data_IF_273036364693
#
_entry.id   IF_273036364693
#
_cell.length_a   1.000
_cell.length_b   1.000
_cell.length_c   1.000
_cell.angle_alpha   90.00
_cell.angle_beta   90.00
_cell.angle_gamma   90.00
#
_symmetry.space_group_name_H-M   'P 1'
#
loop_
_entity.id
_entity.type
_entity.pdbx_description
1 polymer ?
#
# COMPACT_ATOMS: atom_id res chain seq x y z
N UNK A 1 -15.74 12.94 -55.25
CA UNK A 1 -15.91 13.25 -53.68
C UNK A 1 -16.64 12.75 -52.84
N UNK A 2 -16.62 12.81 -51.54
CA UNK A 2 -17.61 11.96 -50.98
C UNK A 2 -17.59 10.38 -50.53
N UNK A 3 -16.86 10.32 -49.81
CA UNK A 3 -16.02 8.96 -49.17
C UNK A 3 -15.85 9.47 -47.48
N UNK A 4 -16.77 10.13 -47.03
CA UNK A 4 -16.27 10.85 -45.36
C UNK A 4 -17.73 11.44 -44.63
N UNK A 5 -17.58 9.92 -43.51
CA UNK A 5 -18.73 9.76 -42.73
C UNK A 5 -18.70 8.74 -42.25
N UNK A 6 -17.39 7.82 -42.12
CA UNK A 6 -17.89 7.11 -40.80
C UNK A 6 -16.25 7.36 -40.54
N UNK A 7 -16.38 8.57 -39.35
CA UNK A 7 -16.20 8.82 -38.00
C UNK A 7 -17.30 8.01 -37.06
N UNK A 8 -17.44 6.93 -37.39
CA UNK A 8 -16.95 5.64 -36.79
C UNK A 8 -17.39 5.37 -35.62
N UNK A 9 -18.54 4.47 -35.30
CA UNK A 9 -19.11 4.43 -33.62
C UNK A 9 -18.39 3.97 -32.82
N UNK A 10 -17.11 3.23 -32.72
CA UNK A 10 -15.85 3.20 -32.42
C UNK A 10 -14.97 4.53 -31.41
N UNK A 11 -15.34 5.35 -32.21
CA UNK A 11 -14.50 6.42 -31.69
C UNK A 11 -15.67 7.89 -31.09
N UNK A 12 -16.98 7.78 -31.16
CA UNK A 12 -17.62 7.96 -30.32
C UNK A 12 -17.57 6.91 -28.80
N UNK A 13 -17.34 5.85 -28.80
CA UNK A 13 -17.40 5.09 -27.52
C UNK A 13 -16.28 5.11 -26.81
N UNK A 14 -14.87 5.24 -27.16
CA UNK A 14 -13.78 6.00 -26.89
C UNK A 14 -13.79 6.98 -26.21
N UNK A 15 -14.63 8.08 -26.77
CA UNK A 15 -15.04 9.35 -26.09
C UNK A 15 -15.55 9.36 -25.22
N UNK A 16 -16.58 8.55 -24.93
CA UNK A 16 -17.24 8.56 -23.83
C UNK A 16 -16.36 7.57 -22.72
N UNK A 17 -16.08 7.26 -22.81
CA UNK A 17 -15.04 5.96 -21.68
C UNK A 17 -13.78 7.39 -21.47
N UNK A 18 -13.39 8.08 -22.07
CA UNK A 18 -12.30 9.28 -21.83
C UNK A 18 -13.20 9.88 -21.03
N UNK A 19 -14.10 10.45 -21.09
CA UNK A 19 -15.27 11.66 -20.78
C UNK A 19 -15.21 10.65 -19.25
N UNK A 20 -15.50 9.49 -18.90
CA UNK A 20 -15.69 8.96 -17.46
C UNK A 20 -15.01 8.88 -16.76
N UNK A 21 -13.30 8.54 -17.21
CA UNK A 21 -11.94 8.31 -16.57
C UNK A 21 -11.68 9.68 -16.07
N UNK A 22 -12.07 10.87 -16.90
CA UNK A 22 -11.75 12.38 -16.62
C UNK A 22 -12.80 12.53 -15.61
N UNK A 23 -13.70 12.04 -15.38
CA UNK A 23 -15.27 12.48 -14.36
C UNK A 23 -14.86 12.11 -12.96
N UNK A 24 -14.38 10.50 -13.08
CA UNK A 24 -13.98 9.92 -11.99
C UNK A 24 -12.58 10.38 -11.54
N UNK A 25 -12.06 10.63 -12.15
CA UNK A 25 -10.38 10.87 -11.42
C UNK A 25 -10.21 9.55 -10.46
N UNK A 26 -10.98 8.32 -10.05
CA UNK A 26 -10.32 7.21 -9.37
C UNK A 26 -9.85 6.29 -10.59
N UNK A 27 -8.69 5.68 -10.35
CA UNK A 27 -7.99 4.31 -10.86
C UNK A 27 -8.82 3.35 -9.89
N UNK A 28 -9.02 2.32 -10.30
CA UNK A 28 -9.56 0.86 -9.65
C UNK A 28 -8.94 -0.40 -9.90
N UNK A 29 -7.83 -0.43 -9.01
CA UNK A 29 -7.08 -1.97 -9.19
C UNK A 29 -7.65 -2.71 -9.50
N UNK A 30 -7.06 -3.57 -10.53
CA UNK A 30 -7.94 -4.47 -11.20
C UNK A 30 -6.69 -5.63 -10.86
N UNK A 31 -7.36 -6.41 -9.30
CA UNK A 31 -6.18 -7.62 -9.19
C UNK A 31 -6.51 -8.45 -10.31
N UNK A 32 -5.01 -8.90 -10.54
CA UNK A 32 -4.57 -10.04 -11.93
C UNK A 32 -4.83 -10.97 -11.19
N UNK A 33 -6.11 -11.47 -10.95
CA UNK A 33 -5.87 -12.91 -10.32
C UNK A 33 -6.94 -13.68 -10.92
N UNK A 34 -8.02 -12.77 -11.65
CA UNK A 34 -8.81 -13.42 -12.61
C UNK A 34 -9.08 -12.80 -13.96
N UNK A 35 -8.25 -12.48 -14.55
CA UNK A 35 -8.71 -11.69 -15.80
C UNK A 35 -9.76 -11.40 -16.94
N UNK A 36 -11.20 -11.53 -15.86
CA UNK A 36 -12.48 -11.04 -16.75
C UNK A 36 -13.58 -10.16 -16.31
N UNK A 37 -13.33 -9.30 -16.19
CA UNK A 37 -14.25 -8.37 -16.24
C UNK A 37 -14.84 -7.83 -17.66
N UNK A 38 -15.71 -9.30 -18.02
CA UNK A 38 -16.10 -8.82 -19.45
C UNK A 38 -17.81 -8.65 -19.22
N UNK A 39 -17.45 -6.82 -20.16
CA UNK A 39 -18.55 -6.37 -20.30
C UNK A 39 -18.88 -7.22 -21.55
N UNK A 40 -20.00 -8.00 -21.68
CA UNK A 40 -19.86 -8.98 -22.40
C UNK A 40 -20.85 -8.15 -23.43
N UNK A 41 -21.27 -6.86 -23.50
CA UNK A 41 -21.84 -6.04 -24.28
C UNK A 41 -20.90 -4.57 -24.34
N UNK A 42 -20.19 -4.49 -24.66
CA UNK A 42 -18.98 -2.83 -24.69
C UNK A 42 -20.33 -1.81 -24.91
N UNK A 43 -21.09 -2.15 -25.76
CA UNK A 43 -22.02 -1.62 -26.79
C UNK A 43 -23.31 -1.00 -25.86
N UNK A 44 -24.16 -1.89 -25.25
CA UNK A 44 -24.72 -2.17 -24.55
C UNK A 44 -24.40 -1.19 -22.98
N UNK A 45 -23.65 -0.96 -22.79
CA UNK A 45 -22.90 -0.49 -21.29
C UNK A 45 -22.84 1.25 -21.20
N UNK A 46 -22.37 1.35 -23.17
CA UNK A 46 -21.64 2.62 -23.24
C UNK A 46 -23.13 3.75 -24.22
N UNK A 47 -24.30 2.70 -24.76
CA UNK A 47 -25.60 3.32 -25.03
C UNK A 47 -26.27 3.91 -24.06
N UNK A 48 -26.61 3.08 -22.49
CA UNK A 48 -26.68 3.29 -21.36
C UNK A 48 -26.30 5.18 -20.66
N UNK A 49 -25.42 4.89 -21.26
CA UNK A 49 -24.64 6.51 -20.82
C UNK A 49 -24.83 7.80 -21.52
N UNK A 50 -25.82 8.68 -20.81
CA UNK A 50 -25.67 9.74 -21.69
C UNK A 50 -24.69 10.78 -20.37
N UNK A 51 -23.84 11.01 -21.42
CA UNK A 51 -22.87 12.12 -21.25
C UNK A 51 -23.23 13.48 -20.97
N UNK A 52 -24.13 13.88 -21.51
CA UNK A 52 -24.71 15.56 -21.35
C UNK A 52 -25.31 15.63 -20.01
N UNK A 53 -26.12 14.66 -19.88
CA UNK A 53 -26.81 14.36 -18.29
C UNK A 53 -25.86 14.32 -17.22
N UNK A 54 -24.61 13.72 -17.69
CA UNK A 54 -23.94 13.67 -16.36
C UNK A 54 -23.30 14.88 -16.20
N UNK A 55 -23.04 15.62 -16.88
CA UNK A 55 -22.57 16.71 -17.17
C UNK A 55 -23.16 18.14 -16.23
N UNK A 56 -24.37 17.66 -16.41
CA UNK A 56 -25.16 18.92 -15.43
C UNK A 56 -26.09 18.63 -14.12
N UNK A 57 -25.39 16.89 -13.57
CA UNK A 57 -26.10 17.00 -12.43
C UNK A 57 -24.71 16.88 -11.67
N UNK A 58 -25.24 17.88 -10.65
CA UNK A 58 -24.67 18.04 -9.60
C UNK A 58 -24.47 17.08 -7.93
N UNK A 59 -24.79 15.79 -7.93
CA UNK A 59 -25.24 15.03 -6.89
C UNK A 59 -24.18 14.01 -7.08
N UNK A 60 -23.82 13.21 -5.65
CA UNK A 60 -22.99 12.26 -6.01
C UNK A 60 -23.55 10.73 -6.80
N UNK A 61 -22.54 10.19 -7.87
CA UNK A 61 -23.16 9.21 -8.62
C UNK A 61 -21.98 8.05 -8.62
N UNK A 62 -22.66 7.02 -8.63
CA UNK A 62 -21.71 5.65 -9.06
C UNK A 62 -21.60 6.32 -10.63
N UNK A 63 -20.21 5.92 -11.11
CA UNK A 63 -20.12 5.61 -12.95
C UNK A 63 -19.71 4.15 -12.69
N UNK A 64 -19.98 3.18 -13.49
CA UNK A 64 -19.60 2.42 -14.21
C UNK A 64 -18.15 2.28 -14.47
N UNK A 65 -17.61 0.97 -13.64
CA UNK A 65 -15.95 0.87 -13.92
C UNK A 65 -15.79 0.73 -15.70
N UNK A 66 -15.11 1.77 -16.42
CA UNK A 66 -14.87 2.13 -18.13
C UNK A 66 -13.35 1.69 -17.78
N UNK A 67 -12.13 1.15 -17.17
CA UNK A 67 -10.77 1.18 -17.70
C UNK A 67 -10.72 -0.15 -18.76
N UNK A 68 -11.05 -0.95 -18.44
CA UNK A 68 -10.61 -2.03 -19.38
C UNK A 68 -11.29 -1.99 -20.80
N UNK A 69 -12.42 -0.81 -21.09
CA UNK A 69 -12.76 -1.21 -22.27
C UNK A 69 -12.27 -0.38 -23.06
N UNK A 70 -11.04 0.33 -22.89
CA UNK A 70 -10.03 1.04 -23.79
C UNK A 70 -9.45 -0.31 -24.57
N UNK A 71 -9.04 -1.35 -23.90
CA UNK A 71 -7.96 -2.47 -24.32
C UNK A 71 -9.06 -3.22 -25.30
N UNK A 72 -10.26 -3.01 -25.33
CA UNK A 72 -11.38 -3.72 -26.71
C UNK A 72 -11.40 -2.54 -27.63
N UNK A 73 -11.53 -0.87 -27.31
CA UNK A 73 -11.81 -0.41 -27.88
C UNK A 73 -10.52 0.10 -28.86
N UNK A 74 -9.24 0.66 -28.41
CA UNK A 74 -8.07 1.12 -28.80
C UNK A 74 -7.46 -0.09 -29.59
N UNK A 75 -7.01 0.93 -30.97
CA UNK A 75 -5.15 0.06 -31.00
C UNK A 75 -4.23 0.30 -30.20
N UNK A 76 -3.28 -0.53 -30.42
CA UNK A 76 -2.08 0.08 -29.54
C UNK A 76 -1.25 0.87 -29.65
N UNK A 77 -1.52 1.07 -31.03
CA UNK A 77 -0.85 2.57 -31.16
C UNK A 77 -1.64 4.32 -30.39
N UNK A 78 -3.10 4.14 -30.55
CA UNK A 78 -4.02 4.61 -29.78
C UNK A 78 -3.89 4.95 -28.46
N UNK A 79 -3.75 3.29 -28.19
CA UNK A 79 -2.98 3.31 -26.39
C UNK A 79 -1.87 4.08 -25.93
N UNK A 80 -1.46 3.39 -26.75
CA UNK A 80 0.28 4.82 -26.71
C UNK A 80 -0.29 6.22 -26.83
N UNK A 81 -0.55 6.22 -27.52
CA UNK A 81 -1.08 8.13 -27.49
C UNK A 81 -1.87 8.84 -26.14
N UNK A 82 -2.76 7.88 -26.01
CA UNK A 82 -2.68 7.93 -24.16
C UNK A 82 -2.33 7.76 -23.21
N UNK A 83 -1.16 7.48 -23.53
CA UNK A 83 -0.46 7.30 -22.08
C UNK A 83 0.30 8.83 -21.93
N UNK A 84 0.27 9.93 -22.74
CA UNK A 84 0.63 11.06 -23.24
C UNK A 84 -0.08 11.35 -22.06
N UNK A 85 1.63 12.93 -21.07
CA UNK A 85 1.26 13.62 -20.18
C UNK A 85 -0.15 14.27 -20.83
N UNK A 86 -0.41 15.12 -21.70
CA UNK A 86 -1.50 15.76 -22.28
C UNK A 86 -3.20 15.07 -21.76
N UNK A 87 -2.87 13.65 -21.25
CA UNK A 87 -4.32 13.14 -20.55
C UNK A 87 -4.27 12.94 -19.09
N UNK A 88 -5.40 12.91 -19.04
CA UNK A 88 -5.51 13.15 -17.33
C UNK A 88 -4.82 11.26 -16.99
N UNK A 89 -4.63 11.61 -15.70
CA UNK A 89 -3.78 10.26 -15.06
C UNK A 89 -4.93 9.31 -15.06
N UNK A 90 -5.98 9.33 -14.96
CA UNK A 90 -6.95 8.21 -15.14
C UNK A 90 -6.92 7.64 -16.55
N UNK A 91 -6.79 8.18 -17.08
CA UNK A 91 -6.85 8.36 -18.90
C UNK A 91 -5.67 7.32 -18.73
N UNK A 92 -4.56 8.01 -18.44
CA UNK A 92 -2.75 7.31 -19.03
C UNK A 92 -2.83 5.94 -18.32
N UNK A 93 -3.37 5.99 -16.82
CA UNK A 93 -3.21 4.47 -16.34
C UNK A 93 -3.89 3.60 -16.84
N UNK A 94 -5.59 3.78 -17.45
CA UNK A 94 -6.05 3.09 -17.81
C UNK A 94 -5.70 2.17 -19.33
N UNK A 95 -4.82 3.40 -20.26
CA UNK A 95 -4.42 2.98 -21.25
C UNK A 95 -2.92 1.94 -20.94
N UNK A 96 -2.08 2.48 -19.97
CA UNK A 96 -0.68 1.69 -19.33
C UNK A 96 -1.29 0.14 -19.16
N UNK A 97 -2.36 0.16 -18.27
CA UNK A 97 -3.13 -1.01 -18.06
C UNK A 97 -3.09 -2.35 -19.19
N UNK A 98 -4.45 -1.84 -20.21
CA UNK A 98 -4.52 -1.88 -21.47
C UNK A 98 -2.89 -2.73 -22.18
N UNK A 99 -2.00 -1.87 -21.95
CA UNK A 99 -1.03 -2.46 -22.53
C UNK A 99 -0.44 -3.45 -22.14
N UNK A 100 -0.16 -3.59 -20.38
CA UNK A 100 0.15 -4.32 -19.48
C UNK A 100 -0.37 -5.71 -19.72
N UNK A 101 -1.92 -5.65 -20.16
CA UNK A 101 -2.48 -7.16 -20.65
C UNK A 101 -2.23 -7.68 -22.21
N UNK A 102 -2.09 -6.66 -23.16
CA UNK A 102 -0.88 -6.75 -24.39
C UNK A 102 0.09 -6.99 -24.47
N UNK A 103 1.26 -7.35 -23.46
CA UNK A 103 2.09 -7.72 -23.35
C UNK A 103 3.58 -6.54 -23.89
N UNK A 104 2.95 -5.54 -23.96
CA UNK A 104 3.50 -4.27 -25.13
C UNK A 104 5.00 -4.77 -24.74
N UNK A 105 6.12 -3.85 -25.59
CA UNK A 105 7.17 -4.73 -25.23
C UNK A 105 8.09 -3.21 -24.70
N UNK A 106 7.51 -2.02 -24.88
CA UNK A 106 7.67 -0.97 -24.44
C UNK A 106 7.24 0.19 -23.30
N UNK A 107 6.65 -0.95 -22.19
CA UNK A 107 5.76 -0.53 -21.22
C UNK A 107 6.90 0.35 -20.09
N UNK A 108 8.40 0.00 -20.02
CA UNK A 108 9.50 1.06 -19.25
C UNK A 108 9.85 2.19 -19.96
N UNK A 109 9.18 2.92 -21.09
CA UNK A 109 9.58 3.81 -21.49
C UNK A 109 8.28 4.58 -21.23
N UNK A 110 6.70 4.03 -21.07
CA UNK A 110 5.91 4.46 -20.66
C UNK A 110 5.88 4.99 -19.23
N UNK A 111 6.52 4.25 -18.25
CA UNK A 111 6.53 4.71 -17.21
C UNK A 111 8.14 5.40 -16.92
N UNK A 112 8.78 5.36 -17.43
CA UNK A 112 9.86 6.19 -17.44
C UNK A 112 9.12 7.67 -17.71
N UNK A 113 8.48 8.16 -18.51
CA UNK A 113 7.94 9.15 -19.14
C UNK A 113 6.83 9.59 -17.58
N UNK A 114 6.35 8.56 -17.40
CA UNK A 114 5.31 8.94 -16.04
C UNK A 114 5.59 8.65 -14.72
N UNK A 115 7.03 8.62 -14.73
CA UNK A 115 7.66 8.01 -13.74
C UNK A 115 7.55 8.85 -12.37
N UNK A 116 7.46 10.36 -12.34
CA UNK A 116 7.64 11.36 -11.34
C UNK A 116 6.52 12.08 -11.37
N UNK A 117 5.64 11.28 -11.92
CA UNK A 117 4.17 12.06 -11.35
C UNK A 117 3.65 11.95 -10.24
N UNK A 118 3.44 13.10 -9.45
CA UNK A 118 2.99 13.49 -8.31
C UNK A 118 1.48 14.17 -8.48
N UNK A 119 1.03 13.59 -8.99
CA UNK A 119 -0.69 14.09 -9.40
C UNK A 119 -1.70 12.88 -8.61
N UNK A 120 -1.67 13.06 -7.48
CA UNK A 120 -2.60 12.81 -6.35
C UNK A 120 -3.84 12.59 -7.13
N UNK A 121 -4.35 11.01 -6.94
CA UNK A 121 -5.76 10.17 -7.68
C UNK A 121 -6.07 8.89 -6.91
N UNK A 122 -7.32 8.93 -6.39
CA UNK A 122 -7.96 7.87 -6.05
C UNK A 122 -7.47 6.85 -6.26
N UNK A 123 -7.29 5.93 -5.95
CA UNK A 123 -7.05 4.17 -6.01
C UNK A 123 -8.01 3.47 -4.95
N UNK A 124 -9.33 2.86 -6.00
CA UNK A 124 -10.27 2.05 -5.45
C UNK A 124 -9.53 0.35 -5.69
N UNK A 125 -9.36 -0.34 -4.62
CA UNK A 125 -9.60 -1.70 -4.30
C UNK A 125 -10.79 -2.35 -3.97
N UNK A 126 -11.36 -3.19 -4.58
CA UNK A 126 -13.19 -3.44 -3.83
C UNK A 126 -13.66 -1.90 -2.97
N UNK A 127 -13.80 -2.56 -2.00
CA UNK A 127 -14.87 -1.06 -0.88
C UNK A 127 -13.29 -0.42 -0.39
N UNK A 128 -12.20 -0.68 -0.84
CA UNK A 128 -11.47 0.77 -0.37
C UNK A 128 -10.75 1.63 -1.18
N UNK A 129 -11.17 2.76 -0.43
CA UNK A 129 -9.98 3.86 -1.51
C UNK A 129 -8.99 4.87 -1.17
N UNK A 130 -7.76 5.07 -1.27
CA UNK A 130 -6.64 5.62 -1.36
C UNK A 130 -6.72 6.57 -2.10
N UNK A 131 -6.04 7.55 -1.13
CA UNK A 131 -5.20 8.69 -2.29
C UNK A 131 -3.72 8.16 -2.37
N UNK A 132 -3.06 8.25 -4.05
CA UNK A 132 -1.62 7.78 -4.09
C UNK A 132 -1.45 8.99 -5.46
N UNK A 133 0.34 8.93 -5.14
CA UNK A 133 0.74 9.39 -6.19
C UNK A 133 0.52 9.12 -7.64
N UNK A 134 0.08 9.12 -8.88
CA UNK A 134 0.34 8.50 -9.67
C UNK A 134 1.15 7.55 -10.31
N UNK A 135 2.27 8.48 -10.67
CA UNK A 135 3.90 8.01 -10.96
C UNK A 135 4.23 6.34 -9.75
N UNK A 136 3.50 6.52 -8.29
CA UNK A 136 3.94 4.51 -7.78
C UNK A 136 2.67 4.17 -8.33
N UNK A 137 1.54 4.51 -8.59
CA UNK A 137 0.92 3.24 -9.58
C UNK A 137 1.02 2.90 -10.51
N UNK A 138 1.75 4.05 -11.64
CA UNK A 138 2.52 3.56 -13.34
C UNK A 138 3.53 2.25 -11.98
N UNK A 139 4.79 2.67 -11.61
CA UNK A 139 6.00 1.97 -11.32
C UNK A 139 5.11 0.95 -10.52
N UNK A 140 4.24 0.75 -9.44
CA UNK A 140 3.57 -0.78 -8.93
C UNK A 140 3.04 -1.88 -10.01
N UNK A 141 2.09 -1.27 -11.25
CA UNK A 141 1.55 -1.80 -12.00
C UNK A 141 2.39 -2.59 -13.05
N UNK A 142 3.92 -1.50 -13.74
CA UNK A 142 4.80 -2.35 -13.77
C UNK A 142 5.62 -3.29 -13.97
N UNK A 143 5.78 -2.77 -12.41
CA UNK A 143 6.90 -3.59 -11.95
C UNK A 143 6.30 -5.16 -11.45
N UNK A 144 5.20 -4.99 -11.09
CA UNK A 144 3.90 -6.15 -10.84
C UNK A 144 4.13 -7.27 -12.46
N UNK A 145 4.74 -7.06 -13.11
CA UNK A 145 4.82 -7.64 -14.49
C UNK A 145 6.25 -8.09 -15.18
N UNK A 146 6.91 -8.34 -13.67
CA UNK A 146 8.59 -9.36 -13.58
C UNK A 146 8.39 -10.39 -14.07
N UNK A 147 7.38 -11.00 -13.56
CA UNK A 147 7.12 -12.01 -13.69
C UNK A 147 6.62 -13.25 -15.35
N UNK A 148 6.35 -12.10 -15.79
CA UNK A 148 5.44 -11.77 -17.32
C UNK A 148 6.52 -11.82 -18.33
N UNK A 149 7.34 -11.28 -18.12
CA UNK A 149 8.17 -11.63 -19.55
C UNK A 149 8.13 -9.95 -20.13
N UNK A 150 7.80 -9.20 -19.46
CA UNK A 150 7.47 -7.83 -20.15
C UNK A 150 8.53 -6.45 -19.36
N UNK A 151 9.14 -6.74 -18.66
CA UNK A 151 9.78 -6.35 -17.66
C UNK A 151 11.41 -7.04 -17.43
N UNK A 152 12.38 -6.52 -17.97
CA UNK A 152 13.73 -7.13 -17.26
C UNK A 152 13.73 -6.77 -16.29
N UNK A 153 14.91 -7.92 -15.58
CA UNK A 153 15.54 -7.79 -14.33
C UNK A 153 16.40 -6.72 -14.10
N UNK A 154 16.43 -6.26 -15.12
CA UNK A 154 18.14 -5.23 -15.27
C UNK A 154 16.65 -3.89 -15.01
N UNK A 155 15.85 -4.03 -15.70
CA UNK A 155 14.55 -2.61 -15.37
C UNK A 155 14.15 -2.39 -14.29
N UNK A 156 13.67 -3.63 -13.39
CA UNK A 156 13.26 -3.75 -12.54
C UNK A 156 13.88 -3.25 -10.82
N UNK A 157 15.31 -3.34 -11.14
CA UNK A 157 16.67 -3.28 -10.41
C UNK A 157 16.94 -1.71 -10.78
N UNK A 158 16.45 -1.15 -11.91
CA UNK A 158 16.89 0.30 -12.12
C UNK A 158 15.30 1.04 -11.57
N UNK A 159 14.41 0.20 -11.70
CA UNK A 159 13.53 1.24 -11.43
C UNK A 159 13.29 1.49 -9.50
N UNK A 160 13.67 -0.03 -8.89
CA UNK A 160 14.11 0.04 -7.19
C UNK A 160 15.22 1.25 -7.35
N UNK A 161 16.19 1.55 -8.00
CA UNK A 161 17.27 2.24 -7.47
C UNK A 161 16.44 3.65 -7.88
N UNK A 162 15.40 3.86 -8.74
CA UNK A 162 15.15 5.40 -8.97
C UNK A 162 13.83 5.73 -7.96
N UNK A 163 13.61 4.71 -7.65
CA UNK A 163 12.36 4.80 -6.79
C UNK A 163 13.24 5.20 -5.20
N UNK A 164 14.30 4.55 -5.05
CA UNK A 164 15.16 5.03 -3.61
C UNK A 164 15.71 6.59 -3.51
N UNK A 165 16.18 6.63 -4.64
CA UNK A 165 17.48 7.27 -5.10
C UNK A 165 16.82 9.02 -5.44
N UNK A 166 15.45 9.06 -6.39
CA UNK A 166 14.61 10.18 -6.86
C UNK A 166 14.38 10.89 -5.32
N UNK A 167 14.53 12.34 -5.18
CA UNK A 167 14.04 13.25 -4.43
C UNK A 167 12.74 12.73 -3.90
N UNK A 168 12.26 12.92 -2.88
CA UNK A 168 10.34 12.94 -3.22
C UNK A 168 9.72 11.91 -3.25
N UNK A 169 10.03 10.69 -3.89
CA UNK A 169 9.52 9.19 -4.35
C UNK A 169 9.72 8.71 -3.34
N UNK A 170 10.60 9.14 -1.95
CA UNK A 170 10.33 7.81 -1.07
C UNK A 170 8.66 8.28 -0.25
N UNK A 171 7.96 9.32 -0.82
CA UNK A 171 6.32 9.17 -0.35
C UNK A 171 5.44 8.08 -1.39
N UNK A 172 5.91 7.38 -2.11
CA UNK A 172 5.97 6.58 -2.85
C UNK A 172 5.04 5.53 -2.20
N UNK A 173 3.90 4.72 -2.34
CA UNK A 173 3.56 3.48 -1.84
C UNK A 173 4.55 2.50 -2.36
N UNK A 174 4.61 2.58 -4.03
CA UNK A 174 5.81 1.61 -4.15
C UNK A 174 6.97 1.36 -3.31
N UNK A 175 7.26 2.39 -2.87
CA UNK A 175 8.88 2.81 -2.30
C UNK A 175 8.92 2.47 -0.50
N UNK A 176 7.98 2.80 -0.13
CA UNK A 176 7.48 2.48 0.89
C UNK A 176 7.53 1.22 1.24
N UNK A 177 6.41 0.45 0.55
CA UNK A 177 6.76 -1.45 0.78
C UNK A 177 8.05 -1.50 0.34
N UNK A 178 8.73 -0.82 -0.82
CA UNK A 178 10.17 -1.31 -0.96
C UNK A 178 11.05 -1.64 -0.06
N UNK A 179 11.14 0.02 0.97
CA UNK A 179 11.81 0.08 2.09
C UNK A 179 11.95 -0.86 3.16
N UNK A 180 10.43 -1.38 3.27
CA UNK A 180 9.83 -2.47 4.40
C UNK A 180 10.94 -4.03 3.65
N UNK A 181 11.71 -4.08 3.09
CA UNK A 181 12.17 -5.40 2.94
C UNK A 181 13.49 -4.87 2.01
N UNK A 182 14.17 -4.04 2.11
CA UNK A 182 15.33 -3.70 1.33
C UNK A 182 16.26 -4.25 2.52
N UNK A 183 17.29 -5.28 1.79
CA UNK A 183 18.64 -5.43 2.27
C UNK A 183 19.47 -4.68 2.91
N UNK A 184 20.26 -4.18 3.91
CA UNK A 184 21.26 -3.83 4.60
C UNK A 184 22.51 -4.11 3.55
N UNK A 185 22.70 -2.91 2.46
CA UNK A 185 23.53 -3.37 1.54
C UNK A 185 24.37 -1.45 1.95
N UNK A 186 25.88 -1.89 2.47
CA UNK A 186 26.29 -0.57 2.75
C UNK A 186 26.01 0.99 1.75
N UNK A 187 26.04 0.47 0.73
CA UNK A 187 25.61 1.12 -0.32
C UNK A 187 24.36 2.35 -0.18
N UNK A 188 23.40 1.83 0.19
CA UNK A 188 22.06 2.28 0.71
C UNK A 188 21.91 3.29 1.81
N UNK A 189 23.23 3.22 3.07
CA UNK A 189 23.21 3.37 4.18
C UNK A 189 22.74 5.06 4.32
N UNK A 190 23.65 5.89 3.65
CA UNK A 190 23.69 7.15 3.89
C UNK A 190 21.99 7.36 3.34
N UNK A 191 21.86 6.57 1.77
CA UNK A 191 20.09 7.61 1.68
C UNK A 191 19.34 6.92 2.39
N UNK A 192 19.18 5.58 2.84
CA UNK A 192 17.97 5.21 3.58
C UNK A 192 18.27 6.22 5.14
N UNK A 193 19.07 6.85 5.52
CA UNK A 193 19.20 7.45 6.50
C UNK A 193 19.24 9.53 6.61
N UNK A 194 19.21 9.39 5.32
CA UNK A 194 18.49 10.86 4.46
C UNK A 194 16.63 10.69 4.69
N UNK A 195 16.46 9.22 4.25
CA UNK A 195 15.25 9.25 4.43
C UNK A 195 14.27 9.34 4.88
N UNK A 196 15.13 8.67 6.30
CA UNK A 196 14.46 9.15 7.56
C UNK A 196 14.37 10.58 7.99
N UNK A 197 15.52 11.12 7.99
CA UNK A 197 15.68 12.28 8.67
C UNK A 197 15.33 13.77 8.08
N UNK A 198 15.54 13.08 6.67
CA UNK A 198 14.83 14.41 5.95
C UNK A 198 13.48 14.40 5.25
N UNK A 199 13.40 13.28 4.58
CA UNK A 199 11.77 13.18 4.01
C UNK A 199 11.13 12.16 4.89
N UNK A 200 10.73 12.14 5.94
CA UNK A 200 10.35 11.92 7.51
C UNK A 200 9.16 10.63 6.35
N UNK A 201 10.18 9.83 5.82
CA UNK A 201 9.04 8.24 5.45
C UNK A 201 9.68 7.13 6.23
N UNK A 202 8.53 7.04 7.11
CA UNK A 202 9.32 5.96 8.48
C UNK A 202 9.09 4.82 8.37
N UNK A 203 8.76 4.11 7.39
CA UNK A 203 9.04 2.53 6.60
C UNK A 203 11.16 3.02 5.98
N UNK A 204 11.39 3.92 6.15
CA UNK A 204 12.50 3.80 6.23
C UNK A 204 13.56 3.76 7.64
N UNK A 205 13.07 3.28 8.70
CA UNK A 205 13.24 3.08 10.08
C UNK A 205 13.57 1.48 10.08
N UNK A 206 12.94 0.69 9.69
CA UNK A 206 13.50 -0.75 9.62
C UNK A 206 14.28 -0.91 8.57
N UNK A 207 14.45 -0.50 7.94
CA UNK A 207 15.94 -0.52 6.35
C UNK A 207 16.86 0.09 7.46
N UNK A 208 17.10 0.99 8.16
CA UNK A 208 17.80 1.47 9.25
C UNK A 208 18.58 0.44 10.02
N UNK A 209 17.18 0.37 10.86
CA UNK A 209 17.35 -0.75 12.11
C UNK A 209 18.39 -2.20 11.42
N UNK A 210 18.29 -2.13 10.44
CA UNK A 210 18.79 -3.55 9.87
C UNK A 210 20.58 -3.48 9.66
N UNK A 211 20.89 -2.55 9.69
CA UNK A 211 22.38 -1.76 9.82
C UNK A 211 22.89 -2.24 10.89
N UNK A 212 22.13 -2.19 12.20
CA UNK A 212 22.51 -2.41 13.69
C UNK A 212 23.38 -1.28 14.36
N UNK A 213 23.13 -0.16 13.82
CA UNK A 213 24.78 0.80 13.92
C UNK A 213 24.12 1.51 15.51
N UNK A 214 25.12 1.29 16.48
CA UNK A 214 24.96 2.04 17.56
C UNK A 214 24.31 3.75 17.44
N UNK A 215 24.94 4.71 16.80
CA UNK A 215 25.21 5.72 16.14
C UNK A 215 23.43 5.84 15.82
N UNK A 216 22.67 5.12 15.36
CA UNK A 216 21.12 5.20 15.15
C UNK A 216 20.18 4.69 15.61
N UNK A 217 20.54 4.19 17.36
CA UNK A 217 19.88 3.62 18.15
C UNK A 217 19.11 4.89 18.90
N UNK A 218 19.74 6.65 18.85
CA UNK A 218 18.84 7.29 19.72
C UNK A 218 17.76 7.17 18.54
N UNK A 219 18.13 7.26 17.21
CA UNK A 219 16.60 7.40 15.71
C UNK A 219 15.94 6.53 16.45
N UNK A 220 15.72 5.61 16.91
CA UNK A 220 14.70 4.60 17.03
C UNK A 220 13.90 4.97 18.75
N UNK A 221 14.94 4.98 19.26
CA UNK A 221 14.40 5.33 20.91
C UNK A 221 13.60 6.88 20.68
N UNK A 222 13.88 7.60 19.37
CA UNK A 222 13.00 9.21 19.67
C UNK A 222 11.83 8.95 19.22
N UNK A 223 11.82 7.97 18.11
CA UNK A 223 10.86 7.32 17.26
C UNK A 223 9.32 6.48 18.13
N UNK A 224 10.61 5.59 18.82
CA UNK A 224 9.51 5.04 19.52
C UNK A 224 9.10 5.46 21.08
N UNK A 225 9.38 7.08 21.45
CA UNK A 225 8.98 7.66 22.59
C UNK A 225 7.50 8.53 22.03
N UNK A 226 7.23 8.64 20.54
CA UNK A 226 5.81 9.42 20.49
C UNK A 226 5.01 8.63 20.33
N UNK A 227 5.06 7.29 20.66
CA UNK A 227 3.65 6.39 20.56
C UNK A 227 2.81 7.22 21.61
N UNK A 228 2.82 7.87 22.92
CA UNK A 228 2.08 8.02 23.68
C UNK A 228 1.41 9.79 23.17
N UNK A 229 1.72 9.99 21.96
CA UNK A 229 0.94 11.91 21.81
C UNK A 229 -0.15 11.37 21.10
N UNK A 230 -1.29 11.77 21.78
CA UNK A 230 -2.07 12.09 21.71
C UNK A 230 -3.08 13.03 20.25
N UNK A 231 -1.97 13.38 19.52
CA UNK A 231 -2.29 14.16 18.55
C UNK A 231 -1.63 13.57 17.36
N UNK A 232 -1.49 12.19 17.21
CA UNK A 232 -1.59 11.71 15.93
C UNK A 232 -2.90 11.51 15.28
N UNK A 233 -3.17 11.86 14.01
CA UNK A 233 -4.12 11.61 13.38
C UNK A 233 -3.77 9.97 12.69
N UNK A 234 -4.14 9.07 13.78
CA UNK A 234 -3.89 7.52 13.79
C UNK A 234 -5.31 6.76 12.65
N UNK A 235 -4.33 6.19 12.01
CA UNK A 235 -5.24 5.74 10.61
C UNK A 235 -4.27 4.98 9.29
N UNK A 236 -2.91 5.26 9.05
CA UNK A 236 -2.07 5.27 7.88
C UNK A 236 -0.94 4.20 8.36
N UNK A 237 -0.65 3.58 7.08
CA UNK A 237 0.60 2.62 6.76
C UNK A 237 1.85 3.88 7.55
N UNK A 238 1.58 5.05 7.59
CA UNK A 238 2.70 5.92 7.78
C UNK A 238 3.10 6.68 8.86
N UNK A 239 2.38 5.78 9.96
CA UNK A 239 2.38 5.66 11.12
C UNK A 239 4.07 6.13 11.85
N UNK A 240 5.09 6.81 12.44
CA UNK A 240 6.46 6.99 12.98
C UNK A 240 6.42 5.34 13.90
N UNK A 241 5.44 5.26 14.70
CA UNK A 241 5.58 4.39 15.98
C UNK A 241 5.54 2.91 15.52
N UNK A 242 4.06 2.88 14.46
CA UNK A 242 4.46 1.31 13.98
C UNK A 242 5.31 1.39 13.22
N UNK A 243 6.01 2.00 12.11
CA UNK A 243 7.70 1.89 11.84
C UNK A 243 8.56 1.56 12.71
N UNK A 244 8.82 2.61 13.52
CA UNK A 244 9.81 1.82 15.12
C UNK A 244 9.72 0.62 15.34
N UNK A 245 8.26 0.15 16.00
CA UNK A 245 8.26 -1.27 16.18
C UNK A 245 8.60 -2.20 14.89
N UNK A 246 8.25 -1.76 13.96
CA UNK A 246 8.77 -2.67 13.12
C UNK A 246 10.34 -2.62 12.70
N UNK A 247 10.85 -1.50 13.02
CA UNK A 247 12.42 -1.77 13.32
C UNK A 247 13.10 -2.52 14.10
N UNK A 248 12.67 -2.64 15.18
CA UNK A 248 12.47 -3.12 16.65
C UNK A 248 12.88 -4.46 16.07
N UNK A 249 11.91 -5.31 15.27
CA UNK A 249 11.66 -6.43 14.69
C UNK A 249 13.34 -7.12 14.10
N UNK A 250 13.90 -6.26 13.46
CA UNK A 250 15.38 -6.42 12.71
C UNK A 250 16.60 -6.21 13.83
N UNK A 251 16.16 -5.50 14.84
CA UNK A 251 17.33 -5.30 15.98
C UNK A 251 16.52 -4.71 17.17
N UNK A 252 16.58 -6.04 18.16
CA UNK A 252 16.52 -6.32 19.32
C UNK A 252 17.02 -6.03 20.03
N UNK A 253 16.91 -4.63 20.58
CA UNK A 253 17.97 -4.48 21.84
C UNK A 253 17.33 -3.99 23.22
N UNK A 254 18.39 -4.54 24.11
CA UNK A 254 17.55 -3.98 25.74
C UNK A 254 17.40 -2.19 25.91
N UNK A 255 17.99 -1.23 25.43
CA UNK A 255 17.82 -0.12 25.47
C UNK A 255 16.10 0.30 25.10
N UNK A 256 15.49 -1.14 23.86
CA UNK A 256 14.46 0.05 23.66
C UNK A 256 13.15 -0.77 24.69
N UNK A 257 13.43 -2.06 25.73
CA UNK A 257 12.49 -2.44 26.28
C UNK A 257 11.73 -1.11 27.41
N UNK A 258 12.47 -0.32 27.64
CA UNK A 258 11.42 0.53 28.78
C UNK A 258 10.39 1.21 27.57
N UNK A 259 10.81 1.50 26.29
CA UNK A 259 9.52 2.22 25.90
C UNK A 259 8.80 0.79 25.40
N UNK A 260 9.09 0.10 25.18
CA UNK A 260 7.94 -1.29 24.79
C UNK A 260 6.90 -1.50 25.83
N UNK A 261 7.15 -1.57 27.30
CA UNK A 261 6.40 -1.77 28.26
C UNK A 261 5.81 -0.33 28.80
N UNK A 262 6.25 0.93 27.85
CA UNK A 262 5.64 2.11 28.10
C UNK A 262 4.32 1.99 27.13
N UNK A 263 4.67 1.88 26.12
CA UNK A 263 3.75 1.40 24.94
C UNK A 263 2.50 0.18 25.51
N UNK A 264 3.26 -0.48 26.01
CA UNK A 264 2.08 -1.41 26.43
C UNK A 264 0.89 -1.43 27.06
N UNK A 265 1.44 -0.51 28.00
CA UNK A 265 1.33 -0.15 29.61
C UNK A 265 -0.12 0.92 28.47
N UNK A 266 0.37 1.93 27.87
CA UNK A 266 -0.75 2.66 26.99
C UNK A 266 -1.55 1.49 26.20
N UNK A 267 -1.64 1.06 25.81
CA UNK A 267 -2.45 -0.01 24.87
C UNK A 267 -3.32 -0.44 25.55
N UNK A 268 -2.51 -1.29 26.44
CA UNK A 268 -3.82 -2.12 27.65
C UNK A 268 -4.46 -0.73 28.25
N UNK A 269 -4.33 0.06 28.74
CA UNK A 269 -5.87 1.10 29.13
C UNK A 269 -6.30 1.85 28.13
N UNK A 270 -5.77 2.38 27.10
CA UNK A 270 -6.94 3.13 26.08
C UNK A 270 -8.25 1.66 26.30
N UNK A 271 -9.52 3.18 26.29
CA UNK A 271 -10.54 2.02 26.10
C UNK A 271 -11.45 1.94 23.99
N UNK A 272 -12.05 1.53 24.11
CA UNK A 272 -12.26 0.33 23.02
C UNK A 272 -12.29 1.29 22.07
N UNK A 273 -11.29 0.83 20.97
CA UNK A 273 -11.46 1.34 19.29
C UNK A 273 -9.70 1.51 18.66
N UNK A 274 -9.05 0.62 19.33
CA UNK A 274 -7.89 0.73 18.55
C UNK A 274 -7.88 0.05 17.41
N UNK A 275 -7.67 1.20 16.33
CA UNK A 275 -7.58 0.35 15.14
C UNK A 275 -6.41 -0.16 14.30
N UNK A 276 -6.44 -1.63 14.09
CA UNK A 276 -5.56 -2.39 13.60
C UNK A 276 -4.37 -1.12 12.84
N UNK A 277 -2.95 -1.39 12.67
CA UNK A 277 -2.20 -2.29 13.21
C UNK A 277 -1.43 -2.65 14.13
N UNK A 278 -1.77 -1.57 15.44
CA UNK A 278 -0.48 -1.19 16.05
C UNK A 278 0.01 -2.40 17.18
N UNK A 279 -1.20 -2.84 17.72
CA UNK A 279 -0.67 -4.31 18.87
C UNK A 279 -0.39 -5.29 17.88
N UNK A 280 -0.34 -5.71 16.95
CA UNK A 280 0.30 -6.82 15.97
C UNK A 280 1.59 -6.46 16.03
N UNK A 281 2.13 -4.91 16.12
CA UNK A 281 3.59 -4.58 15.87
C UNK A 281 4.17 -4.75 16.96
N UNK A 282 3.50 -3.83 18.27
CA UNK A 282 4.44 -4.26 19.53
C UNK A 282 4.18 -6.06 19.51
N UNK A 283 3.57 -6.88 19.52
CA UNK A 283 4.35 -8.49 19.57
C UNK A 283 4.74 -9.05 18.72
N UNK A 284 4.86 -8.38 17.65
CA UNK A 284 6.24 -8.67 16.58
C UNK A 284 7.38 -8.31 17.17
N UNK A 285 7.54 -7.35 17.57
CA UNK A 285 8.88 -6.17 18.28
C UNK A 285 9.06 -6.92 19.27
N UNK A 286 8.70 -7.76 20.46
CA UNK A 286 9.07 -8.20 21.68
C UNK A 286 8.87 -9.93 21.47
N UNK A 287 8.65 -10.09 20.24
CA UNK A 287 8.73 -11.77 19.76
C UNK A 287 10.29 -11.70 19.31
N UNK A 288 11.03 -10.78 18.91
CA UNK A 288 12.14 -10.56 18.14
C UNK A 288 13.35 -10.79 18.87
N UNK A 289 13.29 -10.46 20.25
CA UNK A 289 13.94 -10.78 21.41
C UNK A 289 14.17 -12.61 21.91
N UNK A 290 13.09 -13.08 20.96
CA UNK A 290 13.04 -14.36 21.46
C UNK A 290 13.40 -15.53 23.02
N UNK A 291 12.79 -15.02 24.12
CA UNK A 291 13.89 -15.22 25.06
C UNK A 291 12.54 -15.14 26.46
N UNK A 292 13.07 -15.50 27.45
CA UNK A 292 12.13 -14.73 28.74
C UNK A 292 11.61 -14.20 29.05
N UNK A 293 11.93 -12.61 28.96
CA UNK A 293 11.48 -11.72 29.01
C UNK A 293 10.52 -11.50 27.89
N UNK A 294 10.37 -11.95 27.03
CA UNK A 294 9.57 -11.34 25.56
C UNK A 294 8.58 -12.48 26.24
N UNK A 295 8.57 -13.77 26.72
CA UNK A 295 7.59 -14.30 27.18
C UNK A 295 6.37 -13.81 28.12
N UNK A 296 7.71 -13.67 28.97
CA UNK A 296 6.77 -13.14 30.30
C UNK A 296 5.65 -12.04 30.37
N UNK A 297 6.41 -10.99 29.19
CA UNK A 297 6.17 -9.89 28.52
C UNK A 297 4.35 -10.20 28.05
N UNK A 298 4.62 -10.98 26.48
CA UNK A 298 3.48 -11.55 26.20
C UNK A 298 2.15 -11.86 27.38
N UNK A 299 2.63 -12.43 28.10
CA UNK A 299 1.58 -13.58 28.86
C UNK A 299 1.08 -12.29 29.77
N UNK A 300 1.92 -11.76 30.59
CA UNK A 300 1.35 -10.42 31.31
C UNK A 300 0.40 -9.72 30.52
N UNK A 301 0.88 -8.67 29.41
CA UNK A 301 -0.13 -8.37 28.65
C UNK A 301 -0.99 -8.72 28.21
N UNK A 302 -1.28 -9.79 27.51
CA UNK A 302 -2.73 -10.59 27.53
C UNK A 302 -3.24 -11.05 28.55
N UNK A 303 -2.78 -11.20 29.73
CA UNK A 303 -3.09 -11.39 31.15
C UNK A 303 -3.82 -10.21 31.79
N UNK A 304 -3.87 -9.08 31.51
CA UNK A 304 -3.94 -7.74 32.04
C UNK A 304 -4.99 -7.54 30.74
N UNK A 305 -5.27 -7.63 29.52
CA UNK A 305 -6.59 -6.86 28.49
C UNK A 305 -7.39 -8.05 28.63
N UNK A 306 -7.23 -9.33 29.13
CA UNK A 306 -8.10 -10.27 28.96
C UNK A 306 -9.60 -10.21 30.62
N UNK A 307 -8.76 -9.19 31.37
CA UNK A 307 -9.65 -8.53 32.73
C UNK A 307 -10.79 -6.93 32.24
N UNK A 308 -10.81 -6.86 31.54
CA UNK A 308 -10.85 -5.81 30.93
C UNK A 308 -12.69 -6.00 30.52
N UNK A 309 -12.99 -7.47 29.85
CA UNK A 309 -13.68 -8.15 29.02
C UNK A 309 -15.06 -8.22 29.38
N UNK A 310 -15.60 -7.61 30.65
CA UNK A 310 -16.60 -7.85 31.53
C UNK A 310 -17.74 -7.30 30.82
N UNK A 311 -18.08 -6.56 29.96
CA UNK A 311 -18.63 -5.44 29.31
C UNK A 311 -18.89 -5.26 27.37
N UNK A 312 -19.54 -6.37 26.71
CA UNK A 312 -19.88 -6.25 25.54
C UNK A 312 -19.48 -6.07 24.02
N UNK A 313 -19.75 -7.30 23.10
CA UNK A 313 -20.18 -7.04 21.92
C UNK A 313 -19.21 -7.53 21.10
N UNK A 314 -19.78 -7.91 19.72
CA UNK A 314 -19.06 -8.99 18.92
C UNK A 314 -18.08 -7.97 17.80
N UNK A 315 -17.39 -8.28 17.47
CA UNK A 315 -16.37 -7.63 16.39
C UNK A 315 -15.17 -6.61 16.94
N UNK A 316 -14.65 -6.50 17.86
CA UNK A 316 -13.58 -5.98 18.29
C UNK A 316 -12.14 -6.65 18.19
N UNK A 317 -11.50 -6.22 17.71
CA UNK A 317 -10.09 -7.15 17.89
C UNK A 317 -9.40 -6.57 19.12
N UNK A 318 -9.39 -7.88 19.81
CA UNK A 318 -8.71 -7.86 21.29
C UNK A 318 -6.75 -8.01 20.84
N UNK A 319 -6.04 -7.62 22.46
CA UNK A 319 -4.79 -8.67 22.25
C UNK A 319 -4.47 -9.72 21.56
N UNK A 320 -5.28 -10.03 22.36
CA UNK A 320 -5.12 -11.99 21.79
C UNK A 320 -5.23 -12.39 20.30
N UNK A 321 -6.07 -11.52 19.80
CA UNK A 321 -6.24 -11.54 18.49
C UNK A 321 -4.89 -10.33 17.68
N UNK A 322 -4.65 -9.81 17.99
CA UNK A 322 -3.15 -9.01 17.46
C UNK A 322 -2.41 -10.12 17.75
N UNK A 323 -2.07 -11.17 18.80
CA UNK A 323 -0.60 -11.61 19.10
C UNK A 323 -1.13 -12.89 18.18
N UNK A 324 -2.19 -13.36 18.43
CA UNK A 324 -2.55 -14.80 16.92
C UNK A 324 -1.63 -14.16 15.47
N UNK A 325 -2.51 -12.97 15.08
CA UNK A 325 -2.10 -12.21 13.90
C UNK A 325 -0.52 -12.28 13.76
N UNK A 326 0.23 -11.79 14.94
CA UNK A 326 1.48 -11.59 14.61
C UNK A 326 2.35 -13.27 14.85
N UNK A 327 1.75 -13.95 15.37
CA UNK A 327 2.08 -15.39 15.39
C UNK A 327 2.13 -16.36 14.01
N UNK A 328 1.37 -15.51 13.04
CA UNK A 328 0.69 -16.21 11.89
C UNK A 328 1.82 -15.68 11.26
N UNK A 329 1.90 -13.69 11.00
CA UNK A 329 3.08 -13.12 10.14
C UNK A 329 4.62 -13.98 10.93
N UNK A 330 4.89 -14.09 11.76
CA UNK A 330 6.46 -14.69 12.72
C UNK A 330 6.08 -15.77 13.16
N UNK A 331 5.86 -17.00 12.70
CA UNK A 331 5.86 -17.58 13.59
C UNK A 331 7.08 -18.82 14.71
N UNK A 332 6.66 -18.34 16.27
CA UNK A 332 8.04 -18.84 16.83
C UNK A 332 7.86 -20.32 17.85
N UNK A 333 8.05 -21.05 17.96
CA UNK A 333 7.96 -22.01 18.85
C UNK A 333 7.44 -22.23 20.53
N UNK A 334 8.32 -20.82 20.98
CA UNK A 334 8.72 -20.46 22.61
C UNK A 334 7.49 -19.98 22.25
N UNK A 335 6.82 -19.23 22.12
CA UNK A 335 5.16 -18.42 22.32
C UNK A 335 4.07 -19.50 22.12
N UNK A 336 4.31 -20.65 21.09
CA UNK A 336 3.00 -21.60 20.75
C UNK A 336 1.88 -21.92 21.69
N UNK A 337 2.72 -21.81 23.42
CA UNK A 337 1.96 -22.46 24.34
C UNK A 337 0.94 -21.13 24.87
N UNK A 338 1.17 -20.01 24.33
CA UNK A 338 0.36 -18.50 24.68
C UNK A 338 -0.75 -18.71 23.80
N UNK A 339 -0.83 -19.48 22.39
CA UNK A 339 -2.12 -19.37 21.80
C UNK A 339 -2.91 -20.01 22.39
N UNK A 340 -2.97 -21.22 23.00
CA UNK A 340 -3.68 -22.24 23.68
C UNK A 340 -4.37 -21.32 24.94
N UNK A 341 -3.21 -20.34 25.82
CA UNK A 341 -3.85 -19.86 26.93
C UNK A 341 -4.80 -18.35 26.38
N UNK A 342 -4.48 -17.98 25.74
CA UNK A 342 -5.19 -17.12 25.12
C UNK A 342 -6.00 -17.24 23.75
N UNK A 343 -7.34 -17.54 23.47
CA UNK A 343 -7.76 -17.86 22.64
C UNK A 343 -7.65 -16.71 21.61
N UNK A 344 -7.88 -16.50 20.69
CA UNK A 344 -8.17 -14.91 19.82
C UNK A 344 -8.55 -15.18 17.83
N UNK A 345 -9.30 -14.60 17.92
CA UNK A 345 -9.97 -15.00 16.42
C UNK A 345 -8.66 -14.32 15.33
N UNK A 346 -8.72 -15.37 14.32
CA UNK A 346 -7.87 -15.22 13.69
C UNK A 346 -8.66 -14.13 12.24
N UNK A 347 -7.82 -13.23 12.20
CA UNK A 347 -8.44 -11.73 11.39
C UNK A 347 -6.97 -12.20 10.15
N UNK A 348 -6.84 -12.61 9.29
CA UNK A 348 -6.10 -12.92 7.75
C UNK A 348 -5.82 -11.32 7.71
N UNK A 349 -4.61 -10.88 7.72
CA UNK A 349 -4.60 -9.23 7.49
C UNK A 349 -5.02 -8.70 5.95
N UNK A 350 -5.12 -9.52 5.43
CA UNK A 350 -5.73 -9.66 3.67
C UNK A 350 -3.93 -8.39 3.50
N UNK A 351 -2.95 -8.55 3.57
CA UNK A 351 -1.81 -8.11 3.36
C UNK A 351 -0.77 -8.92 2.78
N UNK A 352 -0.60 -10.38 3.29
CA UNK A 352 0.20 -11.19 2.57
C UNK A 352 0.13 -11.29 1.06
#
# INVERSE_FOLDING_TARGET
>A
MLLVACTDKRQEQIAKVLFLLNRTGTSYEMQNINGRQYYLNVDSLLDGIDTTYIKTCKGPRAFPVVQSLLDSLCTTKELCELTNRSYSAGVRLAATDALIRRKYAHLEEILLSNYTDTTKIYVRSDDVIEEEYAGSVFLRNVQSCRDKTVISKKDSLRNDSLALYTPGLSKYQYTKKLLLRLPPKESYYSRVKEIVLKERTYQALKALASYRREEDKSILLDALSHYDNDNEDVGWEDDETDNALLAVTVWACQDFIPLLMRIRDYEIKKHDGSMLPRSKYLFEAVMAYNNQWAYNFIDATLALSSKKNGRESYSDITMATSFHSAMLSHYNPRFVRLLGKYPGEDFGDGYE
#
